data_IF_859334511761
#
_entry.id   IF_859334511761
#
_cell.length_a   1.000
_cell.length_b   1.000
_cell.length_c   1.000
_cell.angle_alpha   90.00
_cell.angle_beta   90.00
_cell.angle_gamma   90.00
#
_symmetry.space_group_name_H-M   'P 1'
#
loop_
_entity.id
_entity.type
_entity.pdbx_description
1 polymer ?
#
# COMPACT_ATOMS: atom_id res chain seq x y z
N UNK A 1 16.39 9.93 -12.19
CA UNK A 1 15.49 10.64 -11.68
C UNK A 1 15.00 10.50 -10.75
N UNK A 2 15.34 11.53 -9.72
CA UNK A 2 14.47 11.98 -8.56
C UNK A 2 13.24 11.34 -8.51
N UNK A 3 13.25 10.69 -6.89
CA UNK A 3 11.59 10.44 -6.23
C UNK A 3 11.28 11.98 -5.87
N UNK A 4 10.53 12.49 -6.28
CA UNK A 4 9.57 13.31 -5.59
C UNK A 4 9.55 13.67 -3.62
N UNK A 5 10.04 14.78 -2.95
CA UNK A 5 9.78 14.53 -1.62
C UNK A 5 8.72 13.60 -1.11
N UNK A 6 9.07 13.04 0.24
CA UNK A 6 7.59 12.91 0.79
C UNK A 6 6.92 13.56 1.65
N UNK A 7 6.43 13.73 1.77
CA UNK A 7 5.32 14.78 2.68
C UNK A 7 4.63 13.96 3.62
N UNK A 8 4.59 13.83 4.80
CA UNK A 8 4.05 13.18 5.80
C UNK A 8 3.18 14.36 6.52
N UNK A 9 1.94 13.99 6.65
CA UNK A 9 0.95 14.67 6.94
C UNK A 9 -0.33 13.42 7.52
N UNK A 10 -0.72 13.98 9.13
CA UNK A 10 -2.08 14.12 9.38
C UNK A 10 -3.22 14.53 9.08
N UNK A 11 -3.46 15.23 7.96
CA UNK A 11 -4.61 16.10 7.40
C UNK A 11 -5.09 14.99 6.19
N UNK A 12 -4.32 14.67 5.65
CA UNK A 12 -4.80 13.74 4.43
C UNK A 12 -5.01 12.05 4.33
N UNK A 13 -5.99 11.39 3.45
CA UNK A 13 -5.88 9.94 3.71
C UNK A 13 -4.85 9.91 2.68
N UNK A 14 -3.80 8.30 2.46
CA UNK A 14 -2.95 8.24 1.68
C UNK A 14 -3.47 6.81 0.83
N UNK A 15 -3.60 7.11 -0.55
CA UNK A 15 -3.57 5.66 -1.41
C UNK A 15 -2.50 5.43 -1.61
N UNK A 16 -1.89 4.29 -1.28
CA UNK A 16 -0.19 3.67 -1.59
C UNK A 16 -0.69 2.47 -2.84
N UNK A 17 0.06 2.70 -3.30
CA UNK A 17 0.44 1.30 -4.14
C UNK A 17 2.41 0.96 -4.11
N UNK A 18 2.39 -0.48 -4.12
CA UNK A 18 3.99 -1.09 -4.30
C UNK A 18 3.90 -2.41 -4.80
N UNK A 19 4.46 -2.25 -6.17
CA UNK A 19 4.68 -2.85 -7.18
C UNK A 19 5.64 -4.42 -7.26
N UNK A 20 5.55 -5.34 -7.61
CA UNK A 20 6.93 -6.28 -8.01
C UNK A 20 7.76 -5.48 -9.21
N UNK A 21 9.21 -6.05 -8.87
CA UNK A 21 10.10 -6.03 -9.86
C UNK A 21 9.43 -6.79 -11.53
N UNK A 22 10.00 -5.76 -12.46
CA UNK A 22 9.19 -6.40 -13.81
C UNK A 22 7.98 -6.60 -13.91
N UNK A 23 7.07 -6.50 -12.79
CA UNK A 23 5.47 -6.34 -12.69
C UNK A 23 4.90 -8.21 -12.69
N UNK A 24 6.25 -9.14 -11.80
CA UNK A 24 5.48 -10.38 -11.59
C UNK A 24 4.69 -10.62 -10.78
N UNK A 25 4.34 -11.55 -11.41
CA UNK A 25 2.66 -12.33 -10.79
C UNK A 25 3.12 -12.91 -9.69
N UNK A 26 4.10 -12.68 -8.57
CA UNK A 26 4.19 -13.17 -7.28
C UNK A 26 3.37 -13.83 -5.89
N UNK A 27 1.93 -12.97 -5.97
CA UNK A 27 1.13 -13.01 -4.88
C UNK A 27 -0.30 -14.32 -5.63
N UNK A 28 -0.23 -14.34 -6.87
CA UNK A 28 -1.13 -14.86 -7.08
C UNK A 28 -0.74 -16.75 -6.70
N UNK A 29 -2.14 -17.31 -6.93
CA UNK A 29 -2.57 -18.55 -6.02
C UNK A 29 -1.34 -18.85 -5.20
N UNK A 30 -1.18 -18.19 -3.85
CA UNK A 30 -0.22 -19.13 -3.18
C UNK A 30 -1.18 -18.29 -1.71
N UNK A 31 -1.91 -19.08 -1.15
CA UNK A 31 -2.57 -18.72 0.37
C UNK A 31 -1.54 -18.48 1.39
N UNK A 32 -0.71 -19.34 1.58
CA UNK A 32 0.38 -19.22 2.48
C UNK A 32 0.84 -17.68 2.62
N UNK A 33 1.11 -17.31 1.48
CA UNK A 33 1.88 -16.01 1.41
C UNK A 33 0.94 -14.76 1.59
N UNK A 34 -0.66 -15.22 1.02
CA UNK A 34 -1.33 -14.10 1.42
C UNK A 34 -1.48 -14.26 2.87
N UNK A 35 -1.92 -15.57 3.60
CA UNK A 35 -2.16 -14.90 4.97
C UNK A 35 -0.91 -14.14 5.71
N UNK A 36 0.23 -14.53 4.95
CA UNK A 36 1.49 -14.02 5.69
C UNK A 36 1.58 -12.13 5.71
N UNK A 37 0.90 -11.74 4.34
CA UNK A 37 1.02 -10.60 3.63
C UNK A 37 -0.16 -10.06 4.86
N UNK A 38 -1.66 -10.63 4.97
CA UNK A 38 -2.55 -10.19 5.97
C UNK A 38 -1.90 -10.06 7.57
N UNK A 39 -1.55 -11.07 7.92
CA UNK A 39 -0.44 -10.74 8.88
C UNK A 39 0.20 -9.72 9.50
N UNK A 40 1.33 -9.64 8.41
CA UNK A 40 2.24 -8.04 8.48
C UNK A 40 0.94 -7.19 8.03
N UNK A 41 -0.15 -7.30 7.48
CA UNK A 41 -0.88 -5.69 7.57
C UNK A 41 -1.60 -5.59 8.88
N UNK A 42 -1.99 -6.64 9.48
CA UNK A 42 -2.55 -6.58 10.75
C UNK A 42 -0.92 -6.18 11.77
N UNK A 43 -0.50 -6.43 12.00
CA UNK A 43 0.89 -6.45 13.09
C UNK A 43 1.57 -4.65 12.64
N UNK A 44 1.61 -4.29 11.34
CA UNK A 44 1.60 -2.82 11.19
C UNK A 44 0.61 -1.68 11.29
N UNK A 45 -0.35 -2.10 11.04
CA UNK A 45 -1.84 -1.06 11.13
C UNK A 45 -1.60 -1.05 12.66
N UNK A 46 -1.86 -1.85 13.55
CA UNK A 46 -1.75 -1.95 15.12
C UNK A 46 -0.37 -0.88 15.75
N UNK A 47 1.20 -1.81 15.09
CA UNK A 47 2.13 -0.73 15.37
C UNK A 47 2.06 0.78 15.41
N UNK A 48 1.97 1.07 13.93
CA UNK A 48 1.69 2.07 13.57
C UNK A 48 0.62 2.79 13.96
N UNK A 49 -0.67 2.69 14.15
CA UNK A 49 -1.65 3.21 14.42
C UNK A 49 -2.45 3.69 13.25
N UNK A 50 -2.53 2.92 12.43
CA UNK A 50 -3.00 2.95 10.80
C UNK A 50 -4.79 2.67 11.21
N UNK A 51 -5.31 3.70 10.20
CA UNK A 51 -6.66 3.71 9.70
C UNK A 51 -6.63 3.19 8.31
N UNK A 52 -6.55 1.94 8.53
CA UNK A 52 -6.78 0.97 6.93
C UNK A 52 -8.01 0.58 6.37
N UNK A 53 -8.73 1.52 5.38
CA UNK A 53 -9.81 1.55 4.49
C UNK A 53 -10.34 0.21 3.72
N UNK A 54 -9.11 -0.07 3.05
CA UNK A 54 -8.89 -1.23 2.28
C UNK A 54 -7.46 -2.09 1.49
N UNK A 55 -7.31 -3.28 1.17
CA UNK A 55 -5.81 -3.70 0.56
C UNK A 55 -6.20 -4.45 0.00
N UNK A 56 -5.92 -4.57 -1.11
CA UNK A 56 -6.12 -5.54 -2.31
C UNK A 56 -4.71 -6.20 -2.60
N UNK A 57 -4.59 -7.30 -2.98
CA UNK A 57 -3.23 -8.35 -2.64
C UNK A 57 -3.49 -8.45 -3.86
N UNK A 58 -3.23 -8.15 -5.24
CA UNK A 58 -3.27 -8.26 -6.40
C UNK A 58 -1.93 -8.90 -7.12
N UNK A 59 -2.11 -9.87 -7.91
CA UNK A 59 -0.71 -10.83 -8.04
C UNK A 59 0.39 -10.13 -8.80
N UNK A 60 0.98 -8.84 -8.64
CA UNK A 60 1.81 -8.48 -8.67
C UNK A 60 2.01 -6.85 -7.81
N UNK A 61 1.04 -6.07 -7.09
CA UNK A 61 1.33 -5.23 -6.41
C UNK A 61 0.09 -5.18 -5.11
N UNK A 62 0.28 -4.30 -4.33
CA UNK A 62 -1.09 -3.87 -3.35
C UNK A 62 -0.79 -2.90 -3.34
N UNK A 63 -2.20 -2.27 -2.52
CA UNK A 63 -3.07 -1.32 -2.83
C UNK A 63 -3.81 -1.07 -1.60
N UNK A 64 -3.61 0.13 -1.08
CA UNK A 64 -4.36 0.40 0.30
C UNK A 64 -4.44 1.92 0.32
N UNK A 65 -5.99 2.15 0.48
CA UNK A 65 -6.37 3.31 1.20
C UNK A 65 -5.92 3.44 2.35
N UNK A 66 -5.33 4.38 2.86
CA UNK A 66 -5.00 4.50 4.20
C UNK A 66 -4.53 5.61 5.29
N UNK A 67 -5.40 6.05 6.31
CA UNK A 67 -4.85 7.45 6.75
C UNK A 67 -4.10 7.32 8.17
N UNK A 68 -2.91 8.10 8.14
CA UNK A 68 -1.70 7.78 9.34
C UNK A 68 -1.94 9.27 9.96
N UNK A 69 -2.80 9.06 10.99
CA UNK A 69 -2.74 9.87 12.05
C UNK A 69 -1.31 10.73 12.45
N UNK A 70 -0.27 9.76 12.64
CA UNK A 70 1.04 10.18 13.83
C UNK A 70 2.15 10.56 12.01
N UNK A 71 1.53 10.62 11.12
CA UNK A 71 2.14 11.23 10.14
C UNK A 71 3.55 10.10 9.80
N UNK A 72 3.38 8.54 10.32
CA UNK A 72 4.29 7.72 10.34
C UNK A 72 4.15 6.59 9.05
N UNK A 73 3.51 7.22 7.44
CA UNK A 73 3.16 6.50 6.76
C UNK A 73 4.77 5.79 6.49
N UNK A 74 5.59 6.24 6.09
CA UNK A 74 7.12 5.90 5.71
C UNK A 74 7.48 4.69 6.48
N UNK A 75 7.28 4.92 8.08
CA UNK A 75 7.80 4.09 8.85
C UNK A 75 6.68 2.49 8.95
N UNK A 76 5.32 2.78 8.34
CA UNK A 76 4.52 1.47 7.77
C UNK A 76 5.32 1.06 6.63
N UNK A 77 4.96 2.08 5.95
CA UNK A 77 5.58 1.10 4.04
C UNK A 77 7.11 0.47 4.54
N UNK A 78 7.85 0.97 5.17
CA UNK A 78 9.21 0.56 5.32
C UNK A 78 9.05 -0.83 5.76
N UNK A 79 8.05 -1.12 7.00
CA UNK A 79 8.09 -2.31 7.50
C UNK A 79 7.11 -3.52 7.10
N UNK A 80 6.24 -2.67 6.66
CA UNK A 80 5.14 -3.49 5.96
C UNK A 80 5.77 -4.50 4.38
N UNK A 81 6.83 -3.29 3.89
CA UNK A 81 6.97 -3.84 2.58
C UNK A 81 8.66 -4.53 2.71
N UNK A 82 9.31 -4.41 3.99
CA UNK A 82 10.20 -5.19 4.19
C UNK A 82 9.83 -6.76 4.09
N UNK A 83 8.72 -6.89 5.43
CA UNK A 83 8.13 -8.46 5.53
C UNK A 83 7.96 -8.95 4.86
N UNK A 84 7.07 -8.32 3.83
CA UNK A 84 6.26 -8.98 2.98
C UNK A 84 7.29 -9.54 1.41
N UNK A 85 8.51 -8.61 1.32
CA UNK A 85 9.72 -8.80 0.60
C UNK A 85 10.35 -10.05 1.09
N UNK A 86 10.55 -10.40 2.51
CA UNK A 86 11.30 -11.42 3.14
C UNK A 86 9.94 -12.64 3.00
N UNK A 87 9.16 -12.49 3.03
CA UNK A 87 7.68 -13.22 2.97
C UNK A 87 8.31 -14.09 1.40
N UNK A 88 8.09 -13.60 0.76
CA UNK A 88 7.99 -14.05 -0.42
C UNK A 88 9.34 -15.22 -0.99
N UNK A 89 10.22 -15.00 -0.87
CA UNK A 89 11.72 -16.60 -0.99
C UNK A 89 11.31 -17.28 0.00
N UNK A 90 10.57 -17.10 1.30
CA UNK A 90 10.16 -18.58 2.14
C UNK A 90 8.92 -18.93 1.44
N UNK A 91 7.76 -18.51 0.71
CA UNK A 91 6.87 -19.36 0.30
C UNK A 91 6.59 -19.54 -0.95
N UNK A 92 7.42 -18.84 -2.05
CA UNK A 92 7.43 -19.14 -3.17
C UNK A 92 9.10 -19.65 -3.67
N UNK A 93 8.88 -21.14 -3.41
CA UNK A 93 10.45 -21.39 -3.88
C UNK A 93 11.24 -21.33 -4.88
N UNK A 94 10.15 -21.00 -6.05
CA UNK A 94 10.94 -20.94 -7.42
C UNK A 94 11.26 -19.32 -7.27
N UNK A 95 11.07 -18.24 -6.60
CA UNK A 95 11.89 -17.07 -6.45
C UNK A 95 13.00 -17.31 -6.16
N UNK A 96 13.87 -16.43 -7.51
CA UNK A 96 15.41 -16.19 -7.44
C UNK A 96 16.26 -15.78 -6.87
N UNK A 97 15.75 -15.17 -5.43
CA UNK A 97 16.08 -14.19 -5.17
C UNK A 97 16.47 -13.10 -5.56
N UNK A 98 16.99 -11.68 -4.97
CA UNK A 98 17.10 -10.39 -4.93
C UNK A 98 16.22 -9.59 -4.69
N UNK A 99 15.75 -7.87 -5.37
CA UNK A 99 14.87 -7.54 -4.87
C UNK A 99 13.51 -7.98 -5.33
N UNK A 100 12.49 -7.84 -4.53
CA UNK A 100 10.65 -8.09 -4.78
C UNK A 100 10.17 -6.98 -5.47
N UNK A 101 10.46 -5.60 -4.78
CA UNK A 101 9.66 -4.65 -4.84
C UNK A 101 10.73 -3.83 -6.39
N UNK A 102 10.17 -3.03 -7.52
CA UNK A 102 10.33 -2.57 -8.75
C UNK A 102 11.02 -1.29 -8.08
N UNK A 103 10.19 -0.81 -7.43
CA UNK A 103 10.97 0.68 -6.68
C UNK A 103 10.05 0.78 -5.00
N UNK A 104 10.26 2.36 -4.81
CA UNK A 104 10.13 2.62 -3.73
C UNK A 104 8.27 2.78 -3.97
N UNK A 105 7.41 2.33 -2.82
CA UNK A 105 6.15 2.63 -2.75
C UNK A 105 5.50 3.87 -3.49
N UNK A 106 4.57 4.20 -4.83
CA UNK A 106 3.52 5.24 -4.66
C UNK A 106 2.80 5.76 -3.90
N UNK A 107 2.83 6.92 -3.29
CA UNK A 107 1.56 7.55 -2.53
C UNK A 107 0.93 8.87 -3.26
N UNK A 108 -0.29 8.93 -3.32
CA UNK A 108 -1.24 9.97 -3.26
C UNK A 108 -2.10 10.51 -2.71
N UNK A 109 -2.36 12.16 -2.52
CA UNK A 109 -3.38 12.09 -1.47
C UNK A 109 -4.82 12.21 -1.58
N UNK A 110 -5.77 11.63 -0.54
CA UNK A 110 -6.90 11.75 -0.68
C UNK A 110 -7.63 12.36 -0.15
N UNK A 111 -7.41 14.20 -0.56
CA UNK A 111 -8.07 15.10 0.35
C UNK A 111 -9.10 15.20 1.05
N UNK A 112 -10.51 14.41 1.13
CA UNK A 112 -12.06 13.97 1.35
C UNK A 112 -11.94 12.81 1.08
N UNK A 113 -13.20 12.76 2.24
CA UNK A 113 -14.01 11.42 2.68
C UNK A 113 -14.43 11.03 1.12
N UNK A 114 -14.81 11.68 0.52
CA UNK A 114 -15.78 11.34 -0.92
C UNK A 114 -14.09 10.38 -1.98
N UNK A 115 -13.28 11.11 -1.72
CA UNK A 115 -12.00 10.66 -2.33
C UNK A 115 -11.47 8.81 -1.37
N UNK A 116 -11.92 9.02 -0.21
CA UNK A 116 -11.58 7.44 0.14
C UNK A 116 -12.36 6.91 -0.31
N UNK A 117 -13.60 7.30 -0.37
CA UNK A 117 -14.31 6.47 -0.91
C UNK A 117 -14.26 5.68 -2.28
N UNK A 118 -13.70 6.62 -3.35
CA UNK A 118 -13.65 6.37 -4.31
C UNK A 118 -12.67 5.16 -4.43
N UNK A 119 -11.35 5.54 -3.55
CA UNK A 119 -10.18 4.74 -3.92
C UNK A 119 -9.93 3.73 -2.90
N UNK A 120 -11.33 3.17 -2.31
CA UNK A 120 -11.70 2.27 -1.55
C UNK A 120 -12.32 1.50 -2.56
N UNK A 121 -13.44 1.65 -3.31
CA UNK A 121 -13.79 0.84 -4.66
C UNK A 121 -12.80 0.70 -5.88
N UNK A 122 -12.36 1.88 -5.78
CA UNK A 122 -11.02 1.47 -6.90
C UNK A 122 -10.32 -0.11 -6.40
N UNK A 123 -10.26 -0.40 -5.21
CA UNK A 123 -9.07 -0.90 -4.55
C UNK A 123 -10.07 -2.33 -4.91
N UNK A 124 -11.14 -2.65 -4.06
CA UNK A 124 -11.88 -3.90 -3.80
C UNK A 124 -12.45 -4.14 -5.28
N UNK A 125 -12.73 -3.15 -6.54
CA UNK A 125 -13.10 -3.63 -8.11
C UNK A 125 -11.91 -4.16 -8.67
N UNK A 126 -10.48 -3.62 -7.79
CA UNK A 126 -9.95 -4.14 -9.25
C UNK A 126 -9.73 -4.95 -9.72
N UNK A 127 -10.12 -6.67 -9.21
CA UNK A 127 -9.91 -7.89 -10.06
C UNK A 127 -11.03 -7.53 -11.36
N UNK A 128 -12.16 -6.82 -11.38
CA UNK A 128 -13.05 -6.79 -12.48
C UNK A 128 -12.32 -5.54 -13.12
N UNK A 129 -11.55 -4.98 -12.81
CA UNK A 129 -11.17 -3.37 -13.58
C UNK A 129 -9.84 -4.28 -14.29
N UNK A 130 -9.27 -5.18 -13.63
CA UNK A 130 -7.83 -5.71 -14.46
C UNK A 130 -8.68 -6.86 -15.30
N UNK A 131 -9.83 -7.35 -15.31
CA UNK A 131 -10.18 -8.00 -16.31
C UNK A 131 -10.10 -9.46 -16.09
N UNK A 132 -10.07 -9.82 -14.37
CA UNK A 132 -9.54 -11.20 -14.07
C UNK A 132 -11.25 -11.74 -13.65
N UNK A 133 -11.89 -11.42 -13.37
CA UNK A 133 -13.35 -11.67 -13.09
C UNK A 133 -14.17 -10.74 -13.46
N UNK A 134 -15.27 -11.12 -13.73
CA UNK A 134 -16.51 -10.62 -14.01
C UNK A 134 -17.31 -9.68 -12.76
N UNK A 135 -17.29 -11.22 -11.70
CA UNK A 135 -17.90 -11.13 -10.28
C UNK A 135 -17.07 -10.87 -9.22
N UNK A 136 -17.02 -10.35 -8.47
CA UNK A 136 -16.11 -10.38 -7.31
C UNK A 136 -15.95 -11.95 -6.62
N UNK A 137 -16.97 -12.46 -6.02
CA UNK A 137 -17.39 -14.21 -5.78
C UNK A 137 -16.42 -14.75 -6.72
N UNK A 138 -16.17 -14.54 -8.09
CA UNK A 138 -14.92 -15.46 -8.49
C UNK A 138 -13.53 -15.74 -8.47
N UNK A 139 -13.39 -14.09 -7.64
CA UNK A 139 -11.82 -13.86 -7.21
C UNK A 139 -11.32 -14.79 -6.72
N UNK A 140 -10.30 -15.51 -7.03
CA UNK A 140 -9.86 -16.42 -6.23
C UNK A 140 -8.66 -16.18 -4.95
N UNK A 141 -8.29 -15.22 -5.17
CA UNK A 141 -7.57 -14.63 -4.36
C UNK A 141 -8.19 -13.73 -2.79
N UNK A 142 -7.70 -13.33 -2.05
CA UNK A 142 -8.57 -12.74 -0.98
C UNK A 142 -8.59 -10.57 -1.33
N UNK A 143 -10.34 -10.68 -1.03
CA UNK A 143 -10.83 -9.29 -1.29
C UNK A 143 -11.39 -8.84 -0.23
N UNK A 144 -10.82 -7.43 0.39
CA UNK A 144 -11.53 -7.12 1.82
C UNK A 144 -12.78 -6.73 2.13
N UNK A 145 -13.03 -6.08 0.34
CA UNK A 145 -14.63 -5.75 0.81
C UNK A 145 -15.44 -6.23 1.75
N UNK A 146 -15.72 -7.53 2.18
CA UNK A 146 -16.77 -8.14 3.13
C UNK A 146 -16.12 -7.79 4.30
N UNK A 147 -14.84 -8.02 4.74
CA UNK A 147 -14.48 -7.66 5.90
C UNK A 147 -14.49 -5.78 6.32
N UNK A 148 -14.46 -5.46 5.83
CA UNK A 148 -14.31 -3.97 5.84
C UNK A 148 -16.12 -3.43 5.58
N UNK A 149 -16.87 -3.73 5.29
CA UNK A 149 -18.43 -3.00 5.34
C UNK A 149 -19.08 -3.76 6.35
N UNK A 150 -18.67 -5.51 6.97
CA UNK A 150 -19.42 -5.70 7.94
C UNK A 150 -18.35 -5.72 9.49
N UNK A 151 -17.33 -5.37 9.04
CA UNK A 151 -16.55 -5.19 10.30
C UNK A 151 -15.64 -6.14 11.19
N UNK A 152 -15.37 -7.24 10.17
CA UNK A 152 -15.24 -8.13 10.78
C UNK A 152 -13.68 -8.62 11.01
N UNK A 153 -13.56 -8.34 12.38
CA UNK A 153 -11.81 -8.53 12.73
C UNK A 153 -11.37 -10.35 12.76
N UNK A 154 -10.35 -10.31 12.12
CA UNK A 154 -9.33 -11.48 11.77
C UNK A 154 -8.08 -11.38 12.36
N UNK A 155 -8.10 -12.40 13.14
CA UNK A 155 -6.94 -12.57 13.92
C UNK A 155 -6.12 -13.41 12.94
N UNK A 156 -4.34 -12.96 13.62
CA UNK A 156 -3.68 -13.08 12.27
C UNK A 156 -2.31 -13.70 13.60
N UNK A 157 -1.29 -14.99 13.33
CA UNK A 157 -0.41 -15.08 14.06
C UNK A 157 0.40 -14.59 13.02
N UNK A 158 1.46 -13.59 13.20
CA UNK A 158 2.74 -13.65 12.91
C UNK A 158 4.17 -13.89 13.69
N UNK A 159 5.32 -14.40 13.20
CA UNK A 159 6.36 -14.99 13.81
C UNK A 159 7.15 -13.98 14.00
N UNK A 160 7.61 -13.40 14.97
CA UNK A 160 8.74 -12.47 15.30
C UNK A 160 9.92 -13.46 14.55
N UNK A 161 10.51 -13.27 13.80
CA UNK A 161 11.38 -14.03 13.12
C UNK A 161 12.68 -13.15 13.33
N UNK A 162 13.16 -12.16 13.54
CA UNK A 162 14.32 -11.68 14.36
C UNK A 162 14.89 -11.83 15.83
N UNK A 163 13.63 -12.37 16.80
CA UNK A 163 13.58 -12.61 17.81
C UNK A 163 13.81 -13.94 17.78
N UNK A 164 13.02 -14.61 16.86
CA UNK A 164 13.48 -16.15 16.82
C UNK A 164 14.41 -16.39 16.71
N UNK A 165 15.63 -15.64 15.26
CA UNK A 165 17.06 -15.90 14.96
C UNK A 165 17.88 -15.84 15.75
N UNK A 166 17.33 -15.01 17.35
CA UNK A 166 18.68 -14.25 17.85
C UNK A 166 18.33 -15.12 18.76
N UNK A 167 17.47 -15.78 19.45
CA UNK A 167 17.57 -17.10 20.23
C UNK A 167 17.83 -18.09 19.81
N UNK A 168 17.82 -18.73 18.28
CA UNK A 168 18.47 -19.81 18.10
C UNK A 168 19.95 -19.94 17.80
N UNK A 169 20.43 -18.16 18.09
CA UNK A 169 22.11 -18.70 18.38
C UNK A 169 22.68 -19.28 19.44
N UNK A 170 21.52 -19.27 20.57
CA UNK A 170 21.94 -20.02 21.68
C UNK A 170 21.19 -21.23 22.00
N UNK A 171 20.11 -21.38 21.39
CA UNK A 171 19.82 -22.71 22.03
C UNK A 171 18.82 -22.86 20.69
N UNK A 172 19.01 -24.35 19.80
CA UNK A 172 18.49 -24.57 18.09
C UNK A 172 17.10 -24.91 18.82
N UNK A 173 16.68 -25.65 20.12
CA UNK A 173 15.46 -26.27 19.83
C UNK A 173 14.75 -25.17 20.37
N UNK A 174 14.79 -24.18 20.21
CA UNK A 174 13.25 -22.94 20.43
C UNK A 174 12.41 -23.11 19.44
N UNK A 175 11.07 -22.91 19.48
CA UNK A 175 9.85 -23.30 18.90
C UNK A 175 9.15 -22.18 18.90
N UNK A 176 9.33 -22.13 17.10
CA UNK A 176 8.46 -21.38 16.28
C UNK A 176 7.47 -20.48 16.94
N UNK A 177 6.75 -21.10 18.10
CA UNK A 177 5.14 -20.90 18.79
C UNK A 177 5.95 -19.93 19.74
N UNK A 178 6.30 -19.84 20.16
CA UNK A 178 6.84 -18.90 21.65
C UNK A 178 7.44 -18.15 20.91
N UNK A 179 7.66 -17.56 20.03
CA UNK A 179 8.04 -16.16 19.14
C UNK A 179 6.69 -15.83 18.34
N UNK A 180 5.41 -16.51 18.25
CA UNK A 180 4.31 -15.99 17.09
C UNK A 180 3.30 -15.20 18.43
N UNK A 181 3.54 -13.81 17.51
CA UNK A 181 2.24 -13.11 18.37
C UNK A 181 0.90 -13.00 17.56
N UNK A 182 -0.12 -13.03 18.08
CA UNK A 182 -1.33 -12.60 17.58
C UNK A 182 -1.47 -11.13 17.03
N UNK A 183 -1.92 -10.61 15.99
CA UNK A 183 -2.85 -9.35 16.02
C UNK A 183 -3.92 -9.43 14.92
N UNK A 184 -4.58 -8.04 15.40
CA UNK A 184 -6.19 -8.21 14.67
C UNK A 184 -6.18 -7.89 13.14
N UNK A 185 -6.41 -7.80 12.33
CA UNK A 185 -6.27 -7.03 10.87
C UNK A 185 -8.19 -6.81 11.22
N UNK A 186 -8.30 -5.41 11.47
CA UNK A 186 -9.41 -5.15 10.97
C UNK A 186 -9.72 -3.66 10.10
N UNK A 187 -10.44 -3.65 9.13
CA UNK A 187 -10.61 -2.17 8.39
C UNK A 187 -11.55 -1.25 9.10
N UNK A 188 -11.32 0.00 9.16
CA UNK A 188 -11.80 1.24 9.36
C UNK A 188 -12.90 1.42 8.33
N UNK A 189 -14.01 1.86 9.45
CA UNK A 189 -15.43 2.49 8.14
C UNK A 189 -15.03 3.68 7.84
N UNK A 190 -15.27 3.73 6.47
CA UNK A 190 -15.14 4.90 5.66
C UNK A 190 -15.47 6.24 6.20
N UNK A 191 -15.05 7.50 5.97
CA UNK A 191 -15.59 8.64 6.85
C UNK A 191 -16.90 9.19 5.91
N UNK A 192 -17.48 9.61 7.03
CA UNK A 192 -19.22 9.99 6.04
C UNK A 192 -20.08 9.27 6.23
N UNK A 193 -19.94 8.16 7.34
CA UNK A 193 -20.83 7.09 7.49
C UNK A 193 -20.70 6.48 8.83
N UNK A 194 -20.65 7.48 9.38
CA UNK A 194 -20.26 7.37 11.45
C UNK A 194 -21.96 7.28 11.90
N UNK A 195 -22.48 7.66 11.57
CA UNK A 195 -24.38 7.59 11.83
C UNK A 195 -24.91 6.74 11.28
N UNK A 196 -24.34 5.80 10.51
CA UNK A 196 -25.09 4.40 9.83
C UNK A 196 -25.06 3.16 10.97
N UNK A 197 -26.13 2.28 11.46
CA UNK A 197 -25.91 0.97 12.15
C UNK A 197 -24.69 0.45 10.93
N UNK A 198 -24.16 -0.69 11.81
CA UNK A 198 -23.08 -2.19 11.08
C UNK A 198 -24.03 -2.43 9.59
N UNK A 199 -25.24 -2.83 9.60
CA UNK A 199 -26.25 -3.19 8.92
C UNK A 199 -26.88 -2.62 7.71
N UNK A 200 -26.82 -0.94 8.01
CA UNK A 200 -26.88 -0.29 6.86
C UNK A 200 -25.88 0.30 6.21
N UNK A 201 -24.83 0.23 6.80
CA UNK A 201 -23.41 0.81 6.55
C UNK A 201 -23.03 -0.55 4.84
N UNK A 202 -23.35 -2.00 5.33
CA UNK A 202 -22.98 -2.92 4.68
C UNK A 202 -23.86 -3.11 3.07
N UNK A 203 -25.30 -2.61 3.56
CA UNK A 203 -26.47 -2.48 2.43
C UNK A 203 -25.85 -1.50 1.65
N UNK A 204 -25.64 -0.41 2.19
CA UNK A 204 -25.00 1.02 1.65
C UNK A 204 -24.06 0.72 0.65
N UNK A 205 -22.85 0.17 0.81
CA UNK A 205 -21.72 -0.38 0.35
C UNK A 205 -21.81 -1.06 -0.80
N UNK A 206 -22.81 -2.25 -0.22
CA UNK A 206 -23.42 -3.24 -1.36
C UNK A 206 -23.67 -3.08 -2.55
N UNK A 207 -24.98 -2.14 -2.37
CA UNK A 207 -25.25 -1.22 -3.45
C UNK A 207 -24.44 -0.35 -4.65
N UNK A 208 -23.57 0.18 -3.87
CA UNK A 208 -22.47 1.29 -4.35
C UNK A 208 -21.47 0.30 -5.07
N UNK A 209 -20.99 -1.33 -4.51
CA UNK A 209 -20.33 -1.74 -5.03
C UNK A 209 -20.94 -2.37 -6.13
N UNK A 210 -22.29 -2.77 -6.36
CA UNK A 210 -22.85 -3.54 -7.95
C UNK A 210 -23.19 -2.27 -8.62
N UNK A 211 -23.67 -1.27 -8.47
CA UNK A 211 -23.52 -0.38 -9.57
C UNK A 211 -22.67 -0.08 -10.08
N UNK A 212 -21.19 0.08 -9.24
CA UNK A 212 -19.74 0.42 -9.90
C UNK A 212 -19.17 -0.90 -10.80
N UNK A 213 -19.90 -2.01 -10.25
CA UNK A 213 -19.11 -3.64 -11.04
C UNK A 213 -19.63 -3.67 -12.38
N UNK A 214 -21.76 -3.29 -11.97
CA UNK A 214 -22.19 -3.13 -13.80
C UNK A 214 -21.19 -2.54 -14.74
N UNK A 215 -21.17 -1.02 -14.22
CA UNK A 215 -20.36 0.00 -14.73
C UNK A 215 -19.29 -0.52 -15.47
N UNK A 216 -18.22 -1.06 -14.77
CA UNK A 216 -17.10 -1.81 -15.11
C UNK A 216 -16.97 -2.78 -16.24
N UNK A 217 -18.13 -3.58 -16.22
CA UNK A 217 -18.11 -4.44 -17.11
C UNK A 217 -18.80 -4.07 -18.19
N UNK A 218 -19.83 -3.73 -18.06
CA UNK A 218 -20.40 -2.38 -19.34
C UNK A 218 -19.28 -1.90 -20.24
N UNK A 219 -18.53 -1.20 -19.77
CA UNK A 219 -17.42 -0.19 -20.01
C UNK A 219 -16.18 -1.60 -21.03
N UNK A 220 -16.16 -2.23 -20.16
CA UNK A 220 -14.89 -3.31 -20.32
C UNK A 220 -15.61 -3.95 -21.67
N UNK A 221 -16.64 -4.49 -22.28
CA UNK A 221 -17.21 -5.14 -23.19
C UNK A 221 -17.46 -4.07 -24.46
N UNK A 222 -18.14 -2.75 -24.19
CA UNK A 222 -18.15 -2.18 -25.37
C UNK A 222 -16.06 -1.71 -25.54
N UNK A 223 -15.40 -1.90 -24.81
CA UNK A 223 -14.26 -1.62 -25.14
C UNK A 223 -13.49 -3.08 -26.65
N UNK A 224 -14.63 -4.14 -26.52
CA UNK A 224 -14.08 -5.26 -26.91
C UNK A 224 -12.80 -6.23 -25.88
N UNK A 225 -12.96 -6.05 -24.96
CA UNK A 225 -12.23 -6.37 -23.44
C UNK A 225 -13.37 -7.31 -22.64
N UNK A 226 -12.66 -8.78 -22.45
CA UNK A 226 -12.82 -9.55 -21.95
C UNK A 226 -12.58 -10.05 -20.52
N UNK A 227 -12.89 -10.93 -20.00
CA UNK A 227 -12.43 -11.42 -18.61
C UNK A 227 -11.85 -12.78 -18.69
N UNK A 228 -10.73 -12.73 -17.80
CA UNK A 228 -9.73 -14.25 -17.49
C UNK A 228 -10.63 -15.44 -17.26
N UNK A 229 -11.63 -14.88 -16.42
CA UNK A 229 -12.17 -16.17 -15.29
C UNK A 229 -11.19 -16.88 -14.28
N UNK A 230 -12.66 -17.05 -13.18
CA UNK A 230 -11.96 -17.89 -12.35
C UNK A 230 -11.07 -18.83 -12.67
N UNK A 231 -11.34 -19.93 -13.32
CA UNK A 231 -9.85 -20.71 -13.95
C UNK A 231 -8.92 -20.35 -15.00
N UNK A 232 -8.99 -19.16 -15.36
CA UNK A 232 -7.79 -18.27 -15.64
C UNK A 232 -7.02 -17.38 -14.96
N UNK A 233 -7.25 -17.18 -13.41
CA UNK A 233 -6.92 -16.78 -13.08
C UNK A 233 -6.13 -18.14 -12.18
N UNK A 234 -6.59 -19.18 -11.73
CA UNK A 234 -5.89 -19.86 -11.11
C UNK A 234 -5.10 -20.76 -12.01
N UNK A 235 -4.98 -20.53 -13.52
CA UNK A 235 -3.72 -21.41 -13.86
C UNK A 235 -2.59 -20.62 -13.87
N UNK A 236 -2.45 -19.29 -13.18
CA UNK A 236 -1.00 -18.47 -13.26
C UNK A 236 -0.38 -18.91 -12.34
N UNK A 237 0.78 -19.29 -12.96
CA UNK A 237 1.88 -20.01 -12.01
C UNK A 237 2.86 -18.52 -11.37
N UNK A 238 2.64 -18.19 -9.86
CA UNK A 238 3.56 -17.58 -9.46
C UNK A 238 5.13 -17.23 -10.14
N UNK A 239 5.07 -15.88 -9.91
CA UNK A 239 6.55 -15.18 -10.40
C UNK A 239 6.78 -15.17 -12.36
N UNK A 240 5.42 -15.67 -13.08
CA UNK A 240 5.24 -15.53 -14.14
C UNK A 240 4.84 -14.30 -14.78
N UNK A 241 4.82 -13.53 -15.69
CA UNK A 241 4.87 -12.14 -16.42
C UNK A 241 3.55 -11.86 -16.57
N UNK A 242 3.17 -10.77 -16.66
CA UNK A 242 1.64 -10.36 -17.15
C UNK A 242 1.65 -9.99 -18.71
N UNK A 243 0.79 -10.57 -19.93
CA UNK A 243 1.23 -10.38 -21.20
C UNK A 243 1.21 -9.07 -21.61
N UNK A 244 0.82 -7.94 -20.48
CA UNK A 244 0.33 -6.51 -20.89
C UNK A 244 1.13 -5.71 -19.47
N UNK A 245 2.02 -4.70 -19.41
CA UNK A 245 2.17 -4.11 -18.20
C UNK A 245 1.86 -2.37 -18.46
N UNK A 246 1.35 -1.68 -17.55
CA UNK A 246 1.46 -0.36 -18.03
C UNK A 246 2.95 0.17 -17.44
N UNK A 247 3.68 0.95 -18.28
CA UNK A 247 4.66 1.47 -18.68
C UNK A 247 4.56 2.72 -18.09
N UNK A 248 5.90 3.37 -17.33
CA UNK A 248 5.55 5.03 -17.17
C UNK A 248 6.60 5.68 -18.05
N UNK A 249 6.52 6.79 -18.45
CA UNK A 249 7.52 7.24 -19.22
C UNK A 249 7.66 8.74 -17.99
N UNK A 250 8.82 9.42 -18.71
CA UNK A 250 9.12 10.37 -18.09
C UNK A 250 8.24 11.21 -17.69
N UNK A 251 7.62 11.79 -18.99
CA UNK A 251 6.27 12.45 -19.37
C UNK A 251 4.86 11.75 -19.17
N UNK A 252 4.71 10.80 -18.51
CA UNK A 252 3.89 10.43 -18.08
C UNK A 252 3.08 11.32 -16.52
N UNK A 253 1.46 11.79 -16.75
CA UNK A 253 0.67 12.05 -15.37
C UNK A 253 1.18 11.09 -14.62
N UNK A 254 1.74 11.35 -13.44
CA UNK A 254 1.71 11.03 -12.46
C UNK A 254 0.98 12.05 -11.00
N UNK A 255 -0.14 11.70 -10.99
CA UNK A 255 -0.60 12.70 -10.15
C UNK A 255 -0.56 12.34 -8.90
N UNK A 256 -0.25 13.82 -7.87
CA UNK A 256 -0.26 14.10 -6.21
C UNK A 256 -1.47 13.41 -5.45
N UNK A 257 -2.84 14.22 -5.88
CA UNK A 257 -3.96 14.65 -5.25
C UNK A 257 -4.97 13.48 -6.26
N UNK A 258 -5.61 12.68 -5.43
CA UNK A 258 -6.73 11.73 -6.35
C UNK A 258 -7.41 12.49 -5.59
N UNK A 259 -8.78 13.53 -6.48
CA UNK A 259 -9.66 14.16 -5.89
C UNK A 259 -10.44 13.99 -6.39
N UNK A 260 -12.32 13.65 -6.33
CA UNK A 260 -13.29 13.87 -7.14
C UNK A 260 -13.76 15.44 -7.45
N UNK A 261 -13.43 16.13 -6.03
CA UNK A 261 -14.02 17.51 -6.50
C UNK A 261 -12.99 19.05 -7.20
N UNK A 262 -13.20 18.69 -8.05
CA UNK A 262 -12.37 20.38 -8.60
C UNK A 262 -11.38 20.88 -7.86
N UNK A 263 -12.52 21.74 -7.01
CA UNK A 263 -11.73 22.79 -6.54
C UNK A 263 -11.01 22.14 -5.24
N UNK A 264 -11.25 20.83 -4.38
CA UNK A 264 -10.53 20.42 -3.45
C UNK A 264 -9.15 20.49 -4.13
N UNK A 265 -8.94 19.49 -5.23
CA UNK A 265 -8.27 18.66 -6.17
C UNK A 265 -7.54 20.23 -6.02
N UNK A 266 -7.40 21.57 -6.31
CA UNK A 266 -7.10 22.92 -6.65
C UNK A 266 -5.98 23.12 -5.36
N UNK A 267 -6.69 23.11 -4.55
CA UNK A 267 -6.61 23.94 -2.89
C UNK A 267 -5.83 22.55 -2.52
N UNK A 268 -5.93 21.22 -2.62
CA UNK A 268 -4.33 20.49 -1.79
C UNK A 268 -3.24 20.03 -3.08
N UNK A 269 -3.33 20.73 -4.27
CA UNK A 269 -2.07 21.15 -5.37
C UNK A 269 -1.53 22.05 -5.09
N UNK A 270 -2.41 23.17 -4.63
CA UNK A 270 -1.37 24.78 -4.02
C UNK A 270 -0.67 23.99 -2.79
N UNK A 271 -1.55 24.01 -1.73
CA UNK A 271 -0.77 23.33 -0.27
C UNK A 271 0.38 22.18 -1.37
N UNK A 272 0.35 21.46 -1.86
CA UNK A 272 1.79 19.99 -1.99
C UNK A 272 2.55 20.85 -2.60
N UNK A 273 2.32 21.79 -3.41
CA UNK A 273 3.81 22.63 -4.15
C UNK A 273 4.18 23.89 -3.17
N UNK A 274 3.58 24.19 -2.41
CA UNK A 274 4.14 25.55 -1.95
C UNK A 274 4.94 24.04 -0.93
N UNK A 275 4.64 23.11 -0.20
CA UNK A 275 5.70 22.61 0.45
C UNK A 275 6.93 21.92 -0.23
N UNK A 276 6.53 21.40 -1.51
CA UNK A 276 7.41 21.22 -2.53
C UNK A 276 8.60 21.96 -2.93
N UNK A 277 7.97 23.00 -2.70
CA UNK A 277 9.37 23.82 -3.19
C UNK A 277 9.56 24.72 -1.97
N UNK A 278 9.65 24.77 -1.18
CA UNK A 278 10.48 25.14 0.74
C UNK A 278 11.10 23.90 0.92
N UNK A 279 10.46 22.45 0.16
CA UNK A 279 11.87 21.79 0.32
C UNK A 279 12.84 22.04 -0.36
N UNK A 280 12.33 22.34 -1.31
CA UNK A 280 13.27 22.29 -2.65
C UNK A 280 14.52 23.12 -2.05
N UNK A 281 14.51 24.75 -1.38
CA UNK A 281 14.60 25.33 -0.70
C UNK A 281 15.60 24.79 -0.17
N UNK A 282 15.25 24.70 1.43
CA UNK A 282 15.87 23.76 1.98
C UNK A 282 16.69 22.63 1.69
N UNK A 283 16.35 22.04 0.67
CA UNK A 283 17.45 20.72 0.05
C UNK A 283 19.01 21.68 -0.17
N UNK A 284 18.15 22.82 -1.01
CA UNK A 284 19.78 23.42 -1.72
C UNK A 284 20.48 23.92 -0.47
N UNK A 285 20.01 24.36 0.39
CA UNK A 285 20.80 25.05 1.87
C UNK A 285 21.57 24.05 2.08
N UNK A 286 20.81 23.05 2.64
CA UNK A 286 21.34 21.66 3.33
C UNK A 286 22.71 21.00 2.66
N UNK A 287 22.52 20.69 0.55
CA UNK A 287 23.19 20.07 0.29
C UNK A 287 24.38 21.06 -0.28
N UNK A 288 24.34 22.56 -0.76
CA UNK A 288 25.11 23.05 -1.84
C UNK A 288 25.49 24.13 -1.03
N UNK A 289 24.98 24.60 0.05
CA UNK A 289 25.38 25.66 0.94
C UNK A 289 25.91 25.50 2.44
N UNK A 290 26.05 24.28 2.77
CA UNK A 290 26.18 23.16 4.24
C UNK A 290 25.70 23.85 4.83
N UNK A 291 24.29 24.06 5.06
CA UNK A 291 23.60 24.31 6.25
C UNK A 291 22.59 23.19 6.97
N UNK A 292 24.02 22.23 7.53
CA UNK A 292 23.38 20.93 8.14
C UNK A 292 22.60 20.95 9.11
N UNK A 293 22.31 22.05 9.76
CA UNK A 293 21.20 22.42 10.69
C UNK A 293 20.15 23.02 10.34
N UNK A 294 19.83 23.03 9.33
CA UNK A 294 18.66 23.80 8.78
C UNK A 294 17.37 22.53 9.21
N UNK A 295 16.33 23.23 9.57
CA UNK A 295 15.19 22.76 9.60
C UNK A 295 14.67 22.71 8.73
N UNK A 296 13.62 21.31 8.16
CA UNK A 296 13.25 20.84 7.09
C UNK A 296 11.80 21.09 7.11
N UNK A 297 10.88 21.47 5.86
CA UNK A 297 9.08 21.65 5.97
C UNK A 297 8.57 20.58 6.66
N UNK A 298 7.43 21.22 7.38
CA UNK A 298 6.94 19.94 8.34
C UNK A 298 6.88 18.30 7.57
N UNK A 299 7.11 17.47 8.73
CA UNK A 299 6.94 15.92 7.65
C UNK A 299 7.52 15.69 6.45
N UNK A 300 8.77 16.61 6.43
CA UNK A 300 9.49 16.08 4.81
C UNK A 300 11.01 15.94 5.93
N UNK A 301 11.43 14.53 4.83
CA UNK A 301 12.72 14.13 5.39
C UNK A 301 14.20 14.44 5.05
N UNK A 302 15.24 14.91 5.46
CA UNK A 302 16.41 15.68 5.05
C UNK A 302 16.71 14.74 3.74
N UNK A 303 17.53 15.38 2.80
CA UNK A 303 17.73 14.65 1.36
C UNK A 303 19.50 13.84 2.32
N UNK A 304 19.69 12.83 1.21
CA UNK A 304 21.14 11.91 1.81
C UNK A 304 22.43 12.80 1.24
N UNK A 305 23.13 13.21 2.10
CA UNK A 305 24.67 13.96 1.44
C UNK A 305 25.25 12.54 0.81
N UNK A 306 25.83 13.27 -0.04
CA UNK A 306 27.00 12.45 -1.02
C UNK A 306 27.62 11.91 0.08
N UNK A 307 28.48 10.58 0.13
CA UNK A 307 29.83 10.33 1.39
C UNK A 307 30.51 11.40 1.48
N UNK A 308 30.82 12.52 0.21
CA UNK A 308 32.26 13.09 0.52
C UNK A 308 32.18 14.19 0.94
N UNK A 309 30.37 14.76 1.16
CA UNK A 309 29.92 15.70 1.67
C UNK A 309 29.18 15.50 3.50
N UNK A 310 29.71 14.35 4.12
CA UNK A 310 29.34 14.13 5.52
C UNK A 310 29.97 14.97 6.33
N UNK A 311 29.06 15.86 7.38
CA UNK A 311 29.57 17.00 7.77
C UNK A 311 30.62 15.83 9.21
N UNK A 312 31.98 16.69 9.53
CA UNK A 312 32.95 16.06 10.50
C UNK A 312 31.93 15.97 11.75
N UNK A 313 32.03 14.36 11.76
CA UNK A 313 31.58 13.63 13.07
C UNK A 313 31.78 14.57 14.09
N UNK A 314 30.40 15.38 15.03
CA UNK A 314 31.01 15.83 16.38
C UNK A 314 31.75 14.96 17.07
N UNK A 315 33.27 15.61 17.17
CA UNK A 315 34.03 14.77 18.15
C UNK A 315 33.29 15.19 19.31
N UNK A 316 32.68 14.02 20.47
CA UNK A 316 32.45 14.40 21.44
C UNK A 316 33.43 14.81 22.85
N UNK A 317 33.40 15.90 23.47
CA UNK A 317 34.27 16.32 24.33
C UNK A 317 33.58 15.40 25.58
#
# INVERSE_FOLDING_TARGET
MGYHPRIETSEYTDFLTTRTRNSQLWFVNNQRLQEAILGYAAKYTTIHNVSLYALAIEGNHIQAPAHFSNGNRALFMRDFNASVARAVPRYCQNYPGGNLWGRRYSQEFLPGEADVEEYFFYTVLQPVQDGLVEKLSEYPGYNCFHDAVWGIKRRKKVVNWGALYEARRWNQKVSVKEYTVEYVLEYKRLPGYEELSQKEYARVMHEKLEARRVEIVRKRYESGKGFAGRKGVKSITPGAYPRTTKRSHASSHRPRVLCVCPKRRAEALNWYFEMYFEYQKASRKYRVEGEFMLEFPPGMYKPPLPPESAAPALQAA
#
